data_IF_980872703390
#
_entry.id   IF_980872703390
#
_cell.length_a   1.000
_cell.length_b   1.000
_cell.length_c   1.000
_cell.angle_alpha   90.00
_cell.angle_beta   90.00
_cell.angle_gamma   90.00
#
_symmetry.space_group_name_H-M   'P 1'
#
loop_
_entity.id
_entity.type
_entity.pdbx_description
1 polymer ?
#
# COMPACT_ATOMS: atom_id res chain seq x y z
N UNK A 1 3.95 -1.69 -3.90
CA UNK A 1 4.69 -2.53 -3.04
C UNK A 1 3.19 -3.20 -2.24
N UNK A 2 3.34 -4.10 -2.19
CA UNK A 2 2.48 -5.38 -1.22
C UNK A 2 2.87 -5.19 0.16
N UNK A 3 2.71 -4.78 1.39
CA UNK A 3 3.01 -4.59 2.68
C UNK A 3 1.82 -5.35 3.56
N UNK A 4 2.62 -5.14 5.01
CA UNK A 4 1.19 -5.82 5.78
C UNK A 4 0.96 -6.94 5.78
N UNK A 5 -0.58 -7.57 6.68
CA UNK A 5 -0.84 -8.91 6.80
C UNK A 5 -0.75 -9.73 6.07
N UNK A 6 -1.01 -8.93 4.57
CA UNK A 6 -1.21 -9.95 3.18
C UNK A 6 0.42 -10.22 2.79
N UNK A 7 1.34 -9.48 2.44
CA UNK A 7 2.46 -9.80 2.18
C UNK A 7 3.29 -10.60 3.22
N UNK A 8 2.80 -10.92 4.31
CA UNK A 8 3.38 -11.80 5.32
C UNK A 8 2.66 -13.39 5.17
N UNK A 9 1.61 -13.16 4.52
CA UNK A 9 0.67 -14.59 5.03
C UNK A 9 -0.03 -14.75 5.94
N UNK A 10 -0.13 -13.76 6.94
CA UNK A 10 -1.11 -13.71 7.85
C UNK A 10 -2.39 -13.30 8.07
N UNK A 11 -2.62 -12.93 6.53
CA UNK A 11 -3.73 -11.99 6.12
C UNK A 11 -5.19 -13.27 6.66
N UNK A 12 -6.86 -12.16 7.10
CA UNK A 12 -7.90 -12.83 7.39
C UNK A 12 -8.35 -12.27 5.57
N UNK A 13 -9.79 -12.67 5.73
CA UNK A 13 -10.91 -12.63 4.34
C UNK A 13 -10.64 -10.93 4.57
N UNK A 14 -11.76 -10.59 5.55
CA UNK A 14 -11.41 -8.94 5.87
C UNK A 14 -10.43 -8.27 5.84
N UNK A 15 -9.16 -8.69 5.66
CA UNK A 15 -8.07 -7.92 6.14
C UNK A 15 -7.80 -6.82 4.81
N UNK A 16 -7.23 -5.67 5.31
CA UNK A 16 -7.16 -4.65 4.18
C UNK A 16 -5.75 -5.06 3.23
N UNK A 17 -5.82 -4.30 2.41
CA UNK A 17 -4.88 -4.35 1.14
C UNK A 17 -3.57 -3.50 1.27
N UNK A 18 -2.47 -3.51 2.15
CA UNK A 18 -1.89 -2.44 2.41
C UNK A 18 -0.87 -2.30 1.13
N UNK A 19 -0.70 -1.08 0.26
CA UNK A 19 -0.39 -0.74 -0.64
C UNK A 19 1.21 0.27 -0.63
N UNK A 20 2.15 0.22 -0.45
CA UNK A 20 3.48 1.21 -0.71
C UNK A 20 3.65 1.81 -1.74
N UNK A 21 3.26 2.75 -2.27
CA UNK A 21 3.71 3.73 -3.61
C UNK A 21 5.20 3.64 -3.51
N UNK A 22 6.68 3.34 -4.31
CA UNK A 22 8.10 3.44 -4.62
C UNK A 22 8.33 4.76 -5.54
N UNK A 23 7.39 5.11 -6.40
CA UNK A 23 7.50 6.52 -7.28
C UNK A 23 7.30 7.45 -6.58
N UNK A 24 8.07 8.76 -6.56
CA UNK A 24 7.40 9.82 -6.02
C UNK A 24 6.18 10.28 -7.35
N UNK A 25 5.11 10.93 -6.09
CA UNK A 25 4.00 11.13 -6.92
C UNK A 25 3.62 12.28 -5.91
N UNK A 26 2.81 13.11 -6.41
CA UNK A 26 1.82 14.10 -5.99
C UNK A 26 0.90 13.53 -5.22
N UNK A 27 0.62 15.00 -3.78
CA UNK A 27 -0.70 14.10 -3.14
C UNK A 27 -2.12 14.24 -4.02
N UNK A 28 -2.29 14.99 -4.82
CA UNK A 28 -3.15 14.56 -5.97
C UNK A 28 -3.27 14.09 -7.18
N UNK A 29 -2.34 13.03 -6.71
CA UNK A 29 -2.24 11.83 -7.25
C UNK A 29 -2.69 10.54 -6.45
N UNK A 30 -1.85 10.59 -5.52
CA UNK A 30 -2.03 10.09 -4.69
C UNK A 30 -4.16 9.79 -4.94
N UNK A 31 -4.52 10.99 -4.03
CA UNK A 31 -5.84 11.16 -3.92
C UNK A 31 -7.10 10.77 -5.35
N UNK A 32 -6.71 10.42 -5.97
CA UNK A 32 -7.15 10.22 -7.38
C UNK A 32 -6.79 9.04 -7.52
N UNK A 33 -6.14 7.96 -7.12
CA UNK A 33 -5.68 6.68 -7.12
C UNK A 33 -6.57 6.32 -6.05
N UNK A 34 -6.71 7.01 -4.51
CA UNK A 34 -7.61 6.55 -3.40
C UNK A 34 -9.35 6.48 -4.46
N UNK A 35 -9.52 7.39 -4.43
CA UNK A 35 -11.21 7.92 -5.60
C UNK A 35 -11.13 6.48 -6.52
N UNK A 36 -10.30 6.10 -7.48
CA UNK A 36 -10.46 5.14 -8.54
C UNK A 36 -10.39 3.73 -7.60
N UNK A 37 -9.56 3.37 -6.58
CA UNK A 37 -9.69 2.43 -6.12
C UNK A 37 -11.33 2.40 -5.23
N UNK A 38 -11.39 3.09 -4.32
CA UNK A 38 -13.19 3.20 -3.80
C UNK A 38 -13.90 3.15 -4.70
N UNK A 39 -13.57 3.58 -6.48
CA UNK A 39 -15.04 3.24 -7.12
C UNK A 39 -14.84 1.56 -7.93
N UNK A 40 -13.70 1.13 -7.54
CA UNK A 40 -14.13 -0.21 -7.51
C UNK A 40 -14.94 -1.63 -6.99
N UNK A 41 -15.24 -0.85 -6.24
CA UNK A 41 -16.36 -1.71 -4.93
C UNK A 41 -16.02 -2.86 -4.32
N UNK A 42 -14.52 -3.22 -4.30
CA UNK A 42 -14.25 -4.29 -3.70
C UNK A 42 -14.41 -4.48 -2.23
N UNK A 43 -14.47 -5.87 -1.68
CA UNK A 43 -14.95 -5.81 -0.69
C UNK A 43 -13.49 -5.46 0.59
N UNK A 44 -12.62 -5.04 0.24
CA UNK A 44 -11.98 -4.95 0.87
C UNK A 44 -11.19 -3.48 1.37
N UNK A 45 -10.90 -2.71 1.70
CA UNK A 45 -10.18 -1.14 1.96
C UNK A 45 -8.51 -1.59 1.76
N UNK A 46 -8.34 -0.46 0.83
CA UNK A 46 -6.87 -0.34 0.34
C UNK A 46 -6.46 0.47 0.76
N UNK A 47 -5.22 0.10 1.75
CA UNK A 47 -4.46 1.24 2.18
C UNK A 47 -3.61 1.82 1.85
N UNK A 48 -3.54 3.04 0.57
CA UNK A 48 -2.52 3.56 0.01
C UNK A 48 -1.44 4.75 0.42
N UNK A 49 -0.02 4.29 0.87
CA UNK A 49 0.27 5.75 1.24
C UNK A 49 1.61 5.59 0.16
N UNK A 50 2.41 7.12 -0.02
CA UNK A 50 3.67 6.95 -0.45
C UNK A 50 4.29 6.76 0.42
N UNK A 51 5.50 6.33 0.34
CA UNK A 51 7.06 5.25 0.79
C UNK A 51 7.47 6.92 0.93
N UNK A 52 7.49 7.89 0.45
CA UNK A 52 8.71 9.27 0.23
C UNK A 52 8.23 9.86 1.55
N UNK A 53 7.02 9.77 1.36
CA UNK A 53 6.41 10.84 2.98
C UNK A 53 6.23 9.84 4.24
N UNK A 54 6.16 9.02 4.49
CA UNK A 54 6.77 8.38 5.56
C UNK A 54 7.94 9.13 6.86
N UNK A 55 7.33 9.40 7.48
CA UNK A 55 8.64 9.58 8.75
C UNK A 55 8.90 8.49 9.77
N UNK A 56 8.01 7.74 9.61
CA UNK A 56 8.29 6.33 10.53
C UNK A 56 9.39 5.77 10.05
N UNK A 57 10.99 5.35 10.18
CA UNK A 57 11.56 4.95 9.87
C UNK A 57 11.89 3.32 9.84
N UNK A 58 10.87 2.82 11.33
CA UNK A 58 10.86 1.04 11.84
C UNK A 58 9.57 1.33 10.34
N UNK A 59 8.91 1.92 9.89
CA UNK A 59 7.78 1.39 9.00
C UNK A 59 8.10 1.26 7.57
N UNK A 60 9.27 1.89 7.37
CA UNK A 60 10.28 2.12 5.98
C UNK A 60 10.87 0.96 6.04
N UNK A 61 11.72 0.36 6.75
CA UNK A 61 12.61 -0.95 7.23
C UNK A 61 11.46 -2.30 7.24
N UNK A 62 10.29 -2.40 7.80
CA UNK A 62 9.69 -3.30 8.05
C UNK A 62 9.12 -3.29 6.18
N UNK A 63 8.98 -2.87 5.54
CA UNK A 63 7.99 -2.76 4.15
C UNK A 63 9.32 -3.40 3.49
N UNK A 64 10.44 -2.71 3.75
CA UNK A 64 11.88 -3.39 2.83
C UNK A 64 12.04 -4.87 3.06
N UNK A 65 11.65 -4.95 4.24
CA UNK A 65 12.24 -6.56 4.71
C UNK A 65 11.17 -7.52 4.53
N UNK A 66 9.75 -7.31 4.26
CA UNK A 66 8.34 -8.23 4.00
C UNK A 66 8.06 -7.55 2.96
N UNK A 67 8.08 -6.74 2.33
CA UNK A 67 7.15 -6.39 1.25
C UNK A 67 7.75 -7.32 0.15
N UNK A 68 6.48 -7.19 -0.77
CA UNK A 68 6.36 -8.01 -2.03
C UNK A 68 6.26 -7.24 -3.03
N UNK A 69 6.90 -7.54 -4.37
CA UNK A 69 6.07 -6.70 -5.44
C UNK A 69 5.20 -6.84 -5.97
N UNK A 70 4.47 -6.02 -5.70
CA UNK A 70 2.84 -6.34 -6.61
C UNK A 70 3.18 -6.03 -7.88
N UNK A 71 3.40 -4.65 -8.55
CA UNK A 71 3.72 -4.02 -9.67
C UNK A 71 4.77 -3.44 -9.80
N UNK A 72 5.14 -3.86 -11.08
CA UNK A 72 6.69 -3.13 -11.27
C UNK A 72 6.49 -3.22 -13.06
N UNK A 73 6.85 -1.61 -13.20
CA UNK A 73 6.96 -1.24 -14.58
C UNK A 73 7.93 -1.69 -15.33
#
# INVERSE_FOLDING_TARGET
MLYGSRAKGNFKNHSDIDLAIMNAITFDELLRLETEIDDLLIPQEVDLIRLDSIENDALKDLIGRVGRVFYKR
#
